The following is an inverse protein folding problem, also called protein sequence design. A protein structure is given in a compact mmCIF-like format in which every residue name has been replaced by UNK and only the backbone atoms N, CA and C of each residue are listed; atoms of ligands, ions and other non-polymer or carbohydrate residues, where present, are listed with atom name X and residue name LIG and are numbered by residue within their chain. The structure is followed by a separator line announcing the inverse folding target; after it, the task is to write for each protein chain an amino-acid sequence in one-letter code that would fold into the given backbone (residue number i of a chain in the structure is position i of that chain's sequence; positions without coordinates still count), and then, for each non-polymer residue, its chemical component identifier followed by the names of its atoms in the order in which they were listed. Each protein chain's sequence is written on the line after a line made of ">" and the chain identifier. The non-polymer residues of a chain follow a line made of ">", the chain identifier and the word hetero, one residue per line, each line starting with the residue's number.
data_IF_003972113657
#
_entry.id   IF_003972113657
#
_cell.length_a   1.000
_cell.length_b   1.000
_cell.length_c   1.000
_cell.angle_alpha   90.00
_cell.angle_beta   90.00
_cell.angle_gamma   90.00
#
_symmetry.space_group_name_H-M   'P 1'
#
loop_
_entity.id
_entity.type
_entity.pdbx_description
1 polymer ?
#
# COMPACT_ATOMS: atom_id res chain seq x y z
N UNK A 1 -1.81 4.89 14.04
CA UNK A 1 -1.10 5.40 12.84
C UNK A 1 -0.05 6.33 13.27
N UNK A 2 -0.41 7.64 14.29
CA UNK A 2 0.16 8.54 14.67
C UNK A 2 1.70 8.36 15.44
N UNK A 3 2.02 7.12 15.70
CA UNK A 3 3.36 6.65 16.10
C UNK A 3 4.18 6.30 15.46
N UNK A 4 3.90 6.13 13.50
CA UNK A 4 4.61 5.58 12.82
C UNK A 4 4.95 6.65 12.05
N UNK A 5 6.28 6.44 11.41
CA UNK A 5 6.74 7.48 10.79
C UNK A 5 6.46 7.06 8.93
N UNK A 6 6.64 5.91 8.71
CA UNK A 6 6.42 5.73 7.65
C UNK A 6 5.29 4.30 7.52
N UNK A 7 4.48 3.79 6.75
CA UNK A 7 3.46 2.48 6.73
C UNK A 7 3.73 1.68 6.17
N UNK A 8 4.37 0.43 6.44
CA UNK A 8 4.00 -0.67 5.72
C UNK A 8 2.59 -1.38 5.11
N UNK A 9 2.57 -1.67 4.32
CA UNK A 9 0.58 -1.91 4.10
C UNK A 9 1.07 -3.36 3.17
N UNK A 10 0.14 -4.00 3.23
CA UNK A 10 -0.11 -5.40 2.32
C UNK A 10 -0.84 -4.60 1.16
N UNK A 11 -0.56 -5.30 0.07
CA UNK A 11 -2.11 -5.11 -0.95
C UNK A 11 -2.96 -5.54 -1.14
N UNK A 12 -3.42 -6.65 -0.17
CA UNK A 12 -4.89 -7.02 0.28
C UNK A 12 -5.58 -5.97 0.55
N UNK A 13 -5.40 -5.01 1.45
CA UNK A 13 -6.14 -3.60 1.51
C UNK A 13 -6.98 -3.41 0.63
N UNK A 14 -6.62 -3.33 -0.65
CA UNK A 14 -7.58 -3.03 -1.62
C UNK A 14 -8.61 -3.86 -1.76
N UNK A 15 -8.54 -5.16 -1.87
CA UNK A 15 -9.12 -6.08 -1.61
C UNK A 15 -10.47 -6.24 -0.71
N UNK A 16 -9.95 -5.72 0.42
CA UNK A 16 -10.24 -5.88 1.78
C UNK A 16 -10.90 -4.83 2.16
N UNK A 17 -11.39 -4.03 1.17
CA UNK A 17 -12.12 -2.36 1.66
C UNK A 17 -11.53 -1.40 2.46
N UNK A 18 -10.29 -1.86 3.01
CA UNK A 18 -9.66 -1.25 3.85
C UNK A 18 -8.23 -0.27 3.62
N UNK A 19 -7.91 -0.21 2.54
CA UNK A 19 -7.01 0.87 1.67
C UNK A 19 -7.00 2.37 2.38
N UNK A 20 -8.46 2.80 2.19
CA UNK A 20 -8.90 4.51 2.84
C UNK A 20 -8.40 4.41 4.01
N UNK A 21 -8.50 3.68 5.21
CA UNK A 21 -8.62 3.96 6.64
C UNK A 21 -6.73 4.25 6.45
N UNK A 22 -6.02 3.30 5.31
CA UNK A 22 -5.12 3.51 5.62
C UNK A 22 -4.10 4.70 4.96
N UNK A 23 -4.98 5.21 3.99
CA UNK A 23 -4.28 6.61 3.11
C UNK A 23 -4.09 7.75 4.42
N UNK A 24 -3.74 7.95 5.00
CA UNK A 24 -3.43 8.70 5.77
C UNK A 24 -2.33 9.94 5.23
N UNK A 25 -2.08 10.97 6.24
CA UNK A 25 -0.91 11.96 5.80
C UNK A 25 0.88 11.23 5.80
N UNK A 26 1.01 10.33 6.16
CA UNK A 26 2.28 9.80 6.92
C UNK A 26 2.21 8.97 4.54
N UNK A 27 3.97 8.67 4.87
CA UNK A 27 4.23 8.18 4.19
C UNK A 27 4.21 6.60 3.61
N UNK A 28 3.43 6.21 3.13
CA UNK A 28 2.93 4.27 2.96
C UNK A 28 3.65 3.86 1.79
N UNK A 29 4.02 2.65 2.09
CA UNK A 29 4.53 1.58 0.73
C UNK A 29 4.09 0.52 0.91
N UNK A 30 3.09 0.29 -0.17
CA UNK A 30 2.30 -1.26 -0.30
C UNK A 30 3.46 -2.19 -0.55
N UNK A 31 2.76 -3.41 -0.34
CA UNK A 31 3.73 -4.44 -0.60
C UNK A 31 3.03 -5.54 -1.05
N UNK A 32 3.48 -6.49 -1.92
CA UNK A 32 2.91 -8.01 -2.19
C UNK A 32 2.42 -7.54 -3.42
N UNK A 33 1.86 -8.68 -4.75
CA UNK A 33 1.30 -8.68 -5.69
C UNK A 33 0.20 -7.90 -6.37
N UNK A 34 -0.86 -8.10 -4.93
CA UNK A 34 -2.28 -7.68 -5.25
C UNK A 34 -2.06 -6.16 -5.24
N UNK A 35 -1.32 -5.59 -4.94
CA UNK A 35 -1.34 -3.90 -4.66
C UNK A 35 -1.03 -3.72 -6.73
N UNK A 36 -0.23 -4.62 -7.15
CA UNK A 36 0.22 -3.86 -8.37
C UNK A 36 -0.23 -2.96 -9.55
N UNK A 37 -1.25 -3.53 -9.70
CA UNK A 37 -3.10 -2.60 -10.79
C UNK A 37 -2.97 -1.63 -9.87
N UNK A 38 -3.58 -1.34 -9.06
CA UNK A 38 -3.91 -0.04 -8.31
C UNK A 38 -2.49 0.58 -8.26
N UNK A 39 -1.33 0.28 -7.58
CA UNK A 39 -0.05 1.30 -7.17
C UNK A 39 0.36 1.72 -8.76
N UNK A 40 -0.14 0.56 -9.84
CA UNK A 40 -0.02 1.51 -11.29
C UNK A 40 -0.86 2.92 -11.57
N UNK A 41 -2.18 2.26 -11.18
CA UNK A 41 -3.14 2.90 -11.50
C UNK A 41 -3.24 4.41 -10.64
N UNK A 42 -2.62 4.50 -9.73
CA UNK A 42 -3.29 5.62 -8.28
C UNK A 42 -1.59 6.11 -8.19
N UNK A 43 -0.28 5.68 -8.95
CA UNK A 43 0.89 6.36 -8.50
C UNK A 43 1.26 6.05 -6.76
N UNK A 44 1.04 4.44 -6.35
CA UNK A 44 1.34 4.48 -4.68
C UNK A 44 2.81 3.92 -4.74
N UNK A 45 3.22 4.25 -4.06
CA UNK A 45 4.41 3.61 -3.53
C UNK A 45 4.46 2.18 -3.33
N UNK A 46 5.07 0.92 -4.40
CA UNK A 46 4.77 -0.04 -3.95
C UNK A 46 6.44 -0.79 -3.88
N UNK A 47 6.25 -2.08 -3.01
CA UNK A 47 7.85 -3.20 -2.92
C UNK A 47 7.38 -4.12 -2.97
N UNK A 48 7.49 -5.52 -4.11
CA UNK A 48 7.27 -6.79 -4.23
C UNK A 48 8.98 -7.36 -4.32
N UNK A 49 9.56 -7.83 -3.71
CA UNK A 49 10.55 -8.70 -3.68
C UNK A 49 10.50 -9.63 -4.74
N UNK A 50 9.45 -10.28 -5.09
CA UNK A 50 9.26 -11.57 -5.69
C UNK A 50 8.12 -11.03 -7.12
N UNK A 51 8.08 -10.26 -7.27
CA UNK A 51 6.56 -9.79 -8.15
C UNK A 51 7.05 -8.73 -9.00
N UNK A 52 7.88 -8.75 -10.52
CA UNK A 52 8.21 -7.84 -11.13
C UNK A 52 6.66 -6.96 -12.07
#
# INVERSE_FOLDING_TARGET
>A
LSWADIVLATGTTVVNNTLTSLLIEKPIIFYGVTIAGVAYLKGYEQYCFCGH
#
